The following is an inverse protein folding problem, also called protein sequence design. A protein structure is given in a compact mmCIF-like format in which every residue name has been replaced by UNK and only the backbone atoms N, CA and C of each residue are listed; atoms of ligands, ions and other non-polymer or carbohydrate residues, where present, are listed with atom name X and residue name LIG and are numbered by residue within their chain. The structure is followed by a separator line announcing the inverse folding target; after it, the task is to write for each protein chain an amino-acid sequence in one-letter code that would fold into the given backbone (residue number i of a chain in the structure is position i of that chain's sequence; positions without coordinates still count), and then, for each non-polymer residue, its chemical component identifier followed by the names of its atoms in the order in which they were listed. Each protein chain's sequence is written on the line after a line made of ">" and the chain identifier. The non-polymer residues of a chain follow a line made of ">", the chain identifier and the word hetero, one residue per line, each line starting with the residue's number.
data_IF_708566731000
#
_entry.id   IF_708566731000
#
_cell.length_a   1.000
_cell.length_b   1.000
_cell.length_c   1.000
_cell.angle_alpha   90.00
_cell.angle_beta   90.00
_cell.angle_gamma   90.00
#
_symmetry.space_group_name_H-M   'P 1'
#
loop_
_entity.id
_entity.type
_entity.pdbx_description
1 polymer ?
#
# COMPACT_ATOMS: atom_id res chain seq x y z
N UNK A 1 -1.55 13.11 38.74
CA UNK A 1 -0.51 12.99 37.70
C UNK A 1 -0.94 12.67 36.43
N UNK A 2 0.26 13.57 35.31
CA UNK A 2 -0.16 13.59 33.95
C UNK A 2 0.02 11.60 33.30
N UNK A 3 -1.16 11.22 33.03
CA UNK A 3 -1.41 10.04 32.12
C UNK A 3 0.32 10.29 31.19
N UNK A 4 1.34 9.31 31.32
CA UNK A 4 2.49 9.25 30.97
C UNK A 4 1.83 8.82 29.20
N UNK A 5 2.21 9.69 28.29
CA UNK A 5 1.68 9.40 27.10
C UNK A 5 2.61 7.83 26.10
N UNK A 6 2.13 6.58 26.09
CA UNK A 6 1.95 5.54 25.28
C UNK A 6 3.63 5.89 24.30
N UNK A 7 4.44 5.51 24.12
CA UNK A 7 5.61 5.02 23.17
C UNK A 7 4.89 5.32 21.87
N UNK A 8 5.23 5.52 20.91
CA UNK A 8 4.86 5.53 19.52
C UNK A 8 5.32 4.31 18.93
N UNK A 9 6.46 3.63 19.50
CA UNK A 9 6.79 2.47 18.92
C UNK A 9 5.91 1.12 19.54
N UNK A 10 5.12 1.21 20.70
CA UNK A 10 4.20 0.61 20.99
C UNK A 10 2.85 0.49 20.16
N UNK A 11 2.82 1.37 19.27
CA UNK A 11 1.65 1.35 18.10
C UNK A 11 1.93 1.64 16.72
N UNK A 12 2.93 1.96 16.43
CA UNK A 12 3.42 2.42 14.81
C UNK A 12 3.52 1.44 14.45
N UNK A 13 3.45 0.90 12.83
CA UNK A 13 3.76 0.48 12.13
C UNK A 13 5.60 0.36 12.11
N UNK A 14 6.19 -0.83 12.70
CA UNK A 14 7.67 -0.99 12.87
C UNK A 14 8.64 -1.59 11.52
N UNK A 15 7.61 -1.82 10.06
CA UNK A 15 7.70 -2.44 8.55
C UNK A 15 9.35 -1.47 8.46
N UNK A 16 8.86 0.35 8.69
CA UNK A 16 10.24 0.71 7.81
C UNK A 16 11.30 0.58 8.61
N UNK A 17 11.10 0.49 10.18
CA UNK A 17 12.32 0.75 10.56
C UNK A 17 13.13 -0.89 11.16
N UNK A 18 12.04 -1.94 10.47
CA UNK A 18 12.46 -3.37 10.91
C UNK A 18 13.48 -3.48 9.38
N UNK A 19 13.47 -2.84 8.50
CA UNK A 19 14.10 -2.71 6.98
C UNK A 19 15.29 -2.02 7.46
N UNK A 20 15.55 -0.96 7.77
CA UNK A 20 16.71 -0.03 8.02
C UNK A 20 17.63 -1.09 9.04
N UNK A 21 17.19 -1.84 10.01
CA UNK A 21 17.87 -2.10 11.06
C UNK A 21 18.39 -3.48 10.60
N UNK A 22 17.78 -4.54 9.24
CA UNK A 22 18.08 -5.22 8.54
C UNK A 22 19.24 -4.26 7.13
N UNK A 23 18.95 -3.66 6.93
CA UNK A 23 20.07 -3.04 6.23
C UNK A 23 21.43 -3.21 7.23
N UNK A 24 21.88 -2.15 8.00
CA UNK A 24 22.46 -2.39 9.04
C UNK A 24 22.95 -3.81 9.40
N UNK A 25 22.60 -5.03 8.90
CA UNK A 25 23.09 -6.30 8.92
C UNK A 25 22.69 -6.97 10.39
N UNK A 26 21.40 -6.13 11.21
CA UNK A 26 21.71 -6.66 12.35
C UNK A 26 20.24 -7.57 12.17
N UNK A 27 20.14 -8.68 13.20
CA UNK A 27 19.27 -10.11 12.73
C UNK A 27 18.35 -9.93 14.20
N UNK A 28 18.80 -9.49 15.18
CA UNK A 28 18.34 -9.54 16.27
C UNK A 28 18.04 -8.42 17.21
N UNK A 29 16.49 -7.64 17.23
CA UNK A 29 15.82 -6.44 17.05
C UNK A 29 15.92 -6.03 18.64
N UNK A 30 15.98 -7.51 18.99
CA UNK A 30 15.50 -7.27 20.98
C UNK A 30 16.83 -7.03 21.14
N UNK A 31 17.66 -7.04 20.95
CA UNK A 31 19.64 -6.87 21.14
C UNK A 31 20.25 -5.53 21.34
N UNK A 32 19.21 -4.40 20.86
CA UNK A 32 19.38 -3.35 20.25
C UNK A 32 18.81 -2.37 21.47
N UNK A 33 19.80 -1.23 21.99
CA UNK A 33 19.58 -0.52 23.49
C UNK A 33 18.67 0.43 23.19
N UNK A 34 17.06 -0.42 23.34
CA UNK A 34 15.45 0.15 23.09
C UNK A 34 15.75 1.39 24.70
N UNK A 35 15.12 2.29 24.34
CA UNK A 35 14.32 3.23 25.83
C UNK A 35 13.32 2.77 26.05
N UNK A 36 12.34 2.35 25.01
CA UNK A 36 11.03 1.07 25.16
C UNK A 36 11.34 0.41 24.35
N UNK A 37 10.88 -1.12 24.46
CA UNK A 37 11.07 -1.94 23.65
C UNK A 37 9.84 -2.35 22.76
N UNK A 38 10.00 -2.67 21.57
CA UNK A 38 8.60 -2.26 20.87
C UNK A 38 8.03 -4.10 20.91
N UNK A 39 6.90 -4.01 20.78
CA UNK A 39 6.06 -5.07 21.24
C UNK A 39 6.76 -6.44 20.04
N UNK A 40 6.79 -7.30 20.50
CA UNK A 40 6.93 -8.43 20.38
C UNK A 40 6.01 -8.94 18.94
N UNK A 41 4.98 -9.09 19.10
CA UNK A 41 4.27 -9.15 17.82
C UNK A 41 3.64 -7.95 16.33
N UNK A 42 4.43 -6.61 17.07
CA UNK A 42 4.77 -6.01 16.53
C UNK A 42 5.87 -6.21 15.36
N UNK A 43 6.97 -6.62 16.21
CA UNK A 43 8.19 -6.44 15.16
C UNK A 43 7.87 -7.72 14.05
N UNK A 44 6.69 -9.08 15.04
CA UNK A 44 7.28 -10.45 14.10
C UNK A 44 6.11 -9.56 13.08
N UNK A 45 5.18 -9.18 13.19
CA UNK A 45 4.53 -8.27 11.87
C UNK A 45 5.17 -7.51 10.92
N UNK A 46 5.67 -6.69 11.34
CA UNK A 46 7.01 -6.03 10.57
C UNK A 46 7.64 -7.10 9.31
N UNK A 47 8.07 -8.22 10.27
CA UNK A 47 9.54 -8.93 9.19
C UNK A 47 8.27 -10.19 8.52
N UNK A 48 7.48 -10.82 8.77
CA UNK A 48 5.89 -11.19 8.01
C UNK A 48 5.90 -10.12 6.88
N UNK A 49 5.79 -8.95 7.03
CA UNK A 49 5.61 -8.43 5.99
C UNK A 49 6.53 -7.87 5.22
N UNK A 50 8.05 -7.42 5.80
CA UNK A 50 9.08 -7.34 4.93
C UNK A 50 9.41 -8.81 3.68
N UNK A 51 9.60 -9.90 4.37
CA UNK A 51 9.49 -11.26 3.88
C UNK A 51 8.16 -11.31 2.96
N UNK A 52 7.31 -10.95 2.89
CA UNK A 52 5.89 -11.37 1.59
C UNK A 52 6.66 -9.99 0.72
N UNK A 53 6.91 -8.82 1.14
CA UNK A 53 7.38 -7.71 -0.22
C UNK A 53 8.24 -8.53 -1.04
N UNK A 54 9.58 -9.37 -0.27
CA UNK A 54 10.42 -10.01 -0.53
C UNK A 54 11.86 -8.80 -0.50
N UNK A 55 11.55 -8.45 1.00
CA UNK A 55 13.09 -7.27 1.22
C UNK A 55 13.51 -7.57 1.73
N UNK A 56 13.39 -9.06 2.51
CA UNK A 56 13.83 -9.50 3.65
C UNK A 56 13.86 -11.03 3.06
N UNK A 57 14.72 -12.16 3.68
CA UNK A 57 14.64 -13.43 3.47
C UNK A 57 13.97 -13.85 4.63
N UNK A 58 13.70 -15.44 4.84
CA UNK A 58 13.29 -16.06 6.50
C UNK A 58 14.33 -16.15 6.98
N UNK A 59 15.66 -15.93 7.02
CA UNK A 59 17.19 -15.85 7.78
C UNK A 59 16.89 -14.05 8.28
N UNK A 60 16.27 -13.25 7.96
CA UNK A 60 16.41 -11.96 8.31
C UNK A 60 17.57 -11.07 7.17
N UNK A 61 17.93 -11.51 6.32
CA UNK A 61 18.77 -11.23 5.65
C UNK A 61 18.08 -10.04 4.41
N UNK A 62 18.94 -8.86 4.69
CA UNK A 62 18.24 -7.89 3.37
C UNK A 62 18.43 -8.57 2.13
N UNK A 63 17.70 -8.55 1.38
CA UNK A 63 17.63 -8.95 -0.16
C UNK A 63 18.39 -7.93 -1.66
N UNK A 64 18.75 -8.17 -2.46
CA UNK A 64 18.70 -7.43 -3.33
C UNK A 64 17.56 -6.23 -3.83
N UNK A 65 16.35 -6.66 -3.71
CA UNK A 65 15.22 -6.47 -3.55
C UNK A 65 14.68 -5.65 -2.67
N UNK A 66 15.10 -5.66 -1.04
CA UNK A 66 14.90 -5.31 -0.22
C UNK A 66 16.11 -3.87 -0.16
N UNK A 67 17.24 -4.14 -0.91
CA UNK A 67 18.64 -2.75 -0.63
C UNK A 67 17.71 -1.50 -1.51
N UNK A 68 17.17 -1.80 -2.64
CA UNK A 68 16.47 -1.23 -3.42
C UNK A 68 15.17 -0.64 -3.09
N UNK A 69 14.31 -1.44 -2.30
CA UNK A 69 13.10 -0.75 -1.11
C UNK A 69 13.81 0.34 -0.37
N UNK A 70 14.58 -0.41 0.51
CA UNK A 70 15.64 0.41 1.46
C UNK A 70 15.94 2.19 1.03
N UNK A 71 16.21 2.13 -0.49
CA UNK A 71 16.96 3.34 -1.38
C UNK A 71 15.43 4.11 -1.31
N UNK A 72 14.79 4.38 -1.42
CA UNK A 72 13.53 5.02 -1.66
C UNK A 72 12.89 5.35 0.20
N UNK A 73 12.53 6.40 0.72
CA UNK A 73 12.22 7.08 1.50
C UNK A 73 10.91 7.08 1.70
N UNK A 74 10.53 5.87 1.87
CA UNK A 74 8.75 5.80 2.07
C UNK A 74 8.76 4.28 2.49
N UNK A 75 7.17 4.21 2.90
CA UNK A 75 6.68 2.93 3.21
C UNK A 75 7.23 2.09 2.81
N UNK A 76 8.06 0.80 3.20
CA UNK A 76 8.37 -0.36 2.20
C UNK A 76 7.03 -1.17 0.89
N UNK A 77 6.14 -1.17 1.72
CA UNK A 77 5.25 -1.08 0.66
C UNK A 77 5.01 -0.31 -0.69
N UNK A 78 4.96 1.13 -0.66
CA UNK A 78 5.13 1.91 -1.46
C UNK A 78 6.89 1.67 -2.03
N UNK A 79 7.18 1.77 -1.34
CA UNK A 79 8.63 1.52 -2.30
C UNK A 79 8.33 -0.02 -3.27
N UNK A 80 8.32 -0.81 -2.61
CA UNK A 80 8.53 -1.93 -3.59
C UNK A 80 7.20 -1.82 -4.84
N UNK A 81 6.30 -1.22 -4.64
CA UNK A 81 5.36 -1.00 -5.83
C UNK A 81 6.12 -0.13 -6.72
N UNK A 82 6.96 0.81 -6.26
CA UNK A 82 7.30 1.56 -7.39
C UNK A 82 8.68 1.30 -7.44
N UNK A 83 9.52 0.08 -7.02
CA UNK A 83 10.77 -0.20 -7.51
C UNK A 83 10.87 -1.68 -8.51
N UNK A 84 9.25 -2.03 -8.35
CA UNK A 84 8.78 -3.08 -9.23
C UNK A 84 7.98 -2.77 -10.48
N UNK A 85 7.61 -1.22 -10.43
CA UNK A 85 7.31 -0.65 -11.91
C UNK A 85 8.46 -0.85 -12.90
N UNK A 86 8.37 -1.41 -13.63
CA UNK A 86 9.14 -2.05 -15.22
C UNK A 86 9.68 -1.21 -16.40
N UNK A 87 8.35 -0.20 -16.43
CA UNK A 87 8.09 0.91 -17.49
C UNK A 87 8.08 2.15 -16.71
N UNK A 88 8.34 3.05 -17.20
CA UNK A 88 8.19 4.73 -17.11
C UNK A 88 6.36 5.40 -16.99
N UNK A 89 5.75 4.68 -17.73
CA UNK A 89 4.19 4.67 -17.69
C UNK A 89 3.96 4.09 -16.05
N UNK A 90 3.93 2.41 -16.06
CA UNK A 90 3.98 1.98 -14.62
C UNK A 90 4.43 2.88 -13.14
N UNK A 91 5.93 3.59 -13.38
CA UNK A 91 6.59 3.92 -12.36
C UNK A 91 6.08 5.04 -12.29
N UNK A 92 5.27 6.23 -13.34
CA UNK A 92 4.67 7.30 -12.54
C UNK A 92 3.25 6.50 -12.14
N UNK A 93 2.58 5.93 -12.62
CA UNK A 93 1.54 5.11 -12.20
C UNK A 93 1.58 5.23 -10.41
N UNK A 94 2.90 4.00 -10.59
CA UNK A 94 3.09 3.54 -8.34
C UNK A 94 2.94 5.28 -8.37
N UNK A 95 3.60 6.13 -8.47
CA UNK A 95 3.91 7.54 -7.62
C UNK A 95 2.36 8.24 -7.30
N UNK A 96 1.64 8.13 -8.22
CA UNK A 96 0.31 8.13 -8.10
C UNK A 96 -0.53 7.65 -7.58
N UNK A 97 -0.39 6.62 -7.90
CA UNK A 97 -1.30 5.58 -6.47
C UNK A 97 -0.83 5.53 -4.68
N UNK A 98 0.57 5.46 -4.92
CA UNK A 98 1.35 6.02 -3.63
C UNK A 98 1.10 7.42 -2.77
N UNK A 99 0.97 8.14 -3.76
CA UNK A 99 0.26 9.85 -2.98
C UNK A 99 -1.30 9.12 -2.75
N UNK A 100 -1.99 8.55 -3.78
CA UNK A 100 -3.48 8.65 -3.45
C UNK A 100 -3.90 7.68 -1.91
N UNK A 101 -2.83 6.88 -1.95
CA UNK A 101 -3.00 6.22 -0.57
C UNK A 101 -2.30 6.72 0.85
N UNK A 102 -1.68 7.73 0.63
CA UNK A 102 -1.26 8.56 1.80
C UNK A 102 -2.30 9.28 2.38
N UNK A 103 -2.78 9.99 1.49
CA UNK A 103 -4.05 10.77 1.84
C UNK A 103 -5.49 10.55 1.84
N UNK A 104 -6.75 10.91 2.97
CA UNK A 104 -7.81 10.67 3.00
C UNK A 104 -8.61 10.72 1.32
N UNK A 105 -9.32 9.32 0.97
CA UNK A 105 -9.94 9.36 -0.21
C UNK A 105 -10.89 11.05 -0.91
N UNK A 106 -10.55 11.33 -2.06
CA UNK A 106 -11.10 12.85 -2.14
C UNK A 106 -12.69 12.67 -2.51
N UNK A 107 -12.69 11.32 -2.96
CA UNK A 107 -14.18 11.21 -3.36
C UNK A 107 -14.83 10.60 -1.66
N UNK A 108 -16.19 11.05 -1.66
CA UNK A 108 -17.64 10.59 -0.86
C UNK A 108 -17.70 9.43 -0.47
N UNK A 109 -18.27 8.91 0.28
CA UNK A 109 -17.71 7.88 1.05
C UNK A 109 -19.31 6.77 0.55
N UNK A 110 -19.60 7.15 -0.38
CA UNK A 110 -20.56 6.36 -0.89
C UNK A 110 -19.98 6.04 -2.88
N UNK A 111 -18.99 6.64 -2.67
CA UNK A 111 -18.40 6.07 -4.33
C UNK A 111 -17.72 5.00 -4.50
N UNK A 112 -17.80 4.41 -5.67
CA UNK A 112 -17.45 3.29 -6.12
C UNK A 112 -16.12 2.87 -5.59
N UNK A 113 -15.62 1.86 -5.43
CA UNK A 113 -14.23 1.23 -4.87
C UNK A 113 -13.23 1.42 -5.79
N UNK A 114 -13.37 1.27 -6.69
CA UNK A 114 -12.61 1.53 -8.15
C UNK A 114 -11.26 2.53 -7.64
N UNK A 115 -10.43 2.19 -7.57
CA UNK A 115 -8.72 3.25 -7.65
C UNK A 115 -8.85 3.51 -8.40
N UNK A 116 -8.90 3.23 -10.05
CA UNK A 116 -8.93 3.42 -11.69
C UNK A 116 -9.79 5.02 -11.37
N UNK A 117 -11.01 5.22 -11.28
CA UNK A 117 -11.22 6.40 -11.03
C UNK A 117 -11.13 8.04 -10.61
N UNK A 118 -10.21 7.48 -9.50
CA UNK A 118 -9.80 8.61 -8.76
C UNK A 118 -8.24 8.80 -9.32
N UNK A 119 -7.49 7.81 -10.13
CA UNK A 119 -6.45 8.25 -10.52
C UNK A 119 -6.64 8.63 -11.50
N UNK A 120 -7.88 8.68 -12.77
CA UNK A 120 -8.37 9.22 -14.17
C UNK A 120 -8.88 10.59 -13.46
N UNK A 121 -9.24 10.80 -12.48
CA UNK A 121 -9.39 11.92 -12.27
C UNK A 121 -7.96 12.86 -11.35
N UNK A 122 -7.37 12.51 -10.69
CA UNK A 122 -5.97 12.65 -10.30
C UNK A 122 -5.31 13.69 -11.92
N UNK A 123 -5.43 12.82 -12.73
CA UNK A 123 -4.52 12.88 -14.02
C UNK A 123 -4.76 14.68 -14.84
N UNK A 124 -6.27 13.81 -14.29
CA UNK A 124 -7.17 15.08 -15.73
C UNK A 124 -7.27 16.29 -14.73
N UNK A 125 -7.29 16.08 -13.71
CA UNK A 125 -7.05 17.73 -12.70
C UNK A 125 -5.77 18.15 -13.10
N UNK A 126 -4.37 17.97 -13.32
CA UNK A 126 -2.81 18.24 -13.48
C UNK A 126 -3.33 19.23 -14.43
N UNK A 127 -2.70 20.32 -14.12
CA UNK A 127 -2.40 21.56 -14.71
C UNK A 127 -3.73 22.44 -14.58
N UNK A 128 -4.71 22.31 -14.03
CA UNK A 128 -5.93 23.47 -13.67
C UNK A 128 -5.56 23.52 -12.24
N UNK A 129 -6.12 24.64 -12.44
CA UNK A 129 -6.27 25.38 -10.31
C UNK A 129 -6.98 24.22 -9.34
N UNK A 130 -6.63 23.17 -8.53
CA UNK A 130 -6.67 22.40 -7.88
C UNK A 130 -7.18 23.04 -6.32
N UNK A 131 -7.86 22.63 -5.97
CA UNK A 131 -8.19 22.95 -4.42
C UNK A 131 -8.39 21.72 -3.19
N UNK A 132 -7.66 21.89 -1.82
CA UNK A 132 -7.97 20.79 -0.97
C UNK A 132 -7.39 19.44 -1.16
N UNK A 133 -7.83 18.46 -0.64
CA UNK A 133 -7.23 17.13 -1.07
C UNK A 133 -6.33 16.87 -2.23
N UNK A 134 -6.59 17.33 -3.52
CA UNK A 134 -6.23 16.70 -4.93
C UNK A 134 -5.55 17.44 -5.33
N UNK A 135 -5.06 18.66 -4.92
CA UNK A 135 -3.77 19.04 -4.83
C UNK A 135 -2.66 18.91 -3.50
N UNK A 136 -3.06 18.19 -2.62
CA UNK A 136 -2.19 17.07 -1.81
C UNK A 136 -1.67 16.22 -2.42
N UNK A 137 -2.77 15.48 -2.89
CA UNK A 137 -1.97 14.38 -3.37
C UNK A 137 -1.46 14.77 -4.56
N UNK A 138 -1.83 15.39 -5.75
CA UNK A 138 -0.58 16.19 -6.63
C UNK A 138 0.69 16.01 -6.34
N UNK A 139 0.95 17.21 -5.02
CA UNK A 139 1.89 17.44 -4.86
C UNK A 139 2.71 15.97 -4.16
N UNK A 140 2.09 15.33 -3.50
CA UNK A 140 2.63 13.83 -3.10
C UNK A 140 3.39 13.07 -3.99
N UNK A 141 2.34 13.03 -5.06
CA UNK A 141 2.58 12.46 -6.19
C UNK A 141 4.05 13.40 -7.02
N UNK A 142 3.72 14.30 -7.52
CA UNK A 142 5.80 14.83 -7.58
C UNK A 142 6.33 14.84 -7.18
N UNK A 143 6.38 14.47 -5.40
CA UNK A 143 7.80 14.52 -4.50
C UNK A 143 7.37 12.85 -4.96
N UNK A 144 7.35 11.65 -4.94
CA UNK A 144 7.06 10.14 -5.15
C UNK A 144 8.01 10.17 -6.66
N UNK A 145 7.50 10.85 -7.59
CA UNK A 145 8.39 10.89 -9.06
C UNK A 145 9.47 11.53 -9.22
N UNK A 146 9.65 12.64 -8.44
CA UNK A 146 11.02 13.10 -7.90
C UNK A 146 12.21 11.95 -7.35
N UNK A 147 11.85 11.67 -6.31
CA UNK A 147 12.38 10.39 -5.51
C UNK A 147 12.68 9.10 -6.31
N UNK A 148 11.33 8.98 -7.41
CA UNK A 148 11.64 8.04 -8.32
C UNK A 148 12.49 8.22 -9.62
N UNK A 149 12.87 9.03 -9.52
CA UNK A 149 13.27 9.60 -11.23
C UNK A 149 12.40 9.64 -12.46
N UNK A 150 10.91 9.72 -11.93
CA UNK A 150 10.25 9.28 -12.99
C UNK A 150 9.38 10.42 -13.92
N UNK A 151 8.85 10.14 -14.69
CA UNK A 151 8.21 11.67 -15.55
C UNK A 151 6.87 11.74 -15.31
N UNK A 152 6.24 12.92 -15.73
CA UNK A 152 4.85 12.62 -15.18
C UNK A 152 4.14 12.03 -16.36
N UNK A 153 2.72 11.39 -15.79
CA UNK A 153 2.31 10.81 -17.19
C UNK A 153 0.54 11.22 -17.06
N UNK A 154 0.01 11.91 -17.51
CA UNK A 154 -1.70 12.05 -17.66
C UNK A 154 -2.71 11.10 -18.62
N UNK A 155 -1.91 10.25 -19.29
CA UNK A 155 -2.93 9.44 -20.00
C UNK A 155 -4.05 8.89 -19.07
N UNK A 156 -5.19 8.17 -19.23
CA UNK A 156 -5.94 7.58 -18.49
C UNK A 156 -5.32 5.92 -18.49
N UNK A 157 -5.20 5.94 -16.76
CA UNK A 157 -4.61 4.42 -15.76
C UNK A 157 -5.60 3.29 -16.83
N UNK A 158 -4.48 2.65 -16.85
CA UNK A 158 -5.26 0.91 -17.14
C UNK A 158 -5.70 0.38 -15.94
N UNK A 159 -6.68 -0.22 -15.90
CA UNK A 159 -7.07 -0.73 -14.45
C UNK A 159 -6.82 -1.73 -14.49
N UNK A 160 -6.17 -2.90 -14.93
CA UNK A 160 -5.40 -3.95 -14.62
C UNK A 160 -4.52 -3.85 -14.27
N UNK A 161 -3.44 -2.61 -14.59
CA UNK A 161 -2.24 -2.16 -14.33
C UNK A 161 -2.46 -1.76 -13.02
N UNK A 162 -3.47 -0.79 -12.83
CA UNK A 162 -3.80 -0.21 -11.26
C UNK A 162 -3.60 -1.55 -10.59
N UNK A 163 -4.35 -2.42 -10.47
CA UNK A 163 -4.70 -3.68 -10.10
C UNK A 163 -3.32 -4.28 -9.98
N UNK A 164 -2.17 -4.43 -10.77
CA UNK A 164 -0.92 -5.05 -11.26
C UNK A 164 0.03 -4.37 -9.77
N UNK A 165 -0.23 -3.26 -9.75
CA UNK A 165 0.99 -2.07 -8.78
C UNK A 165 0.38 -2.15 -7.17
N UNK A 166 -1.13 -2.04 -7.20
CA UNK A 166 -1.63 -2.69 -5.93
C UNK A 166 -1.42 -3.97 -5.34
N UNK A 167 -0.85 -4.87 -6.32
CA UNK A 167 -0.95 -5.95 -5.93
C UNK A 167 0.78 -6.27 -5.31
N UNK A 168 1.71 -5.86 -6.20
CA UNK A 168 2.87 -5.41 -6.01
C UNK A 168 2.87 -4.72 -3.89
N UNK A 169 2.19 -3.66 -3.80
CA UNK A 169 2.31 -3.26 -2.31
C UNK A 169 1.57 -4.39 -1.37
N UNK A 170 0.48 -5.06 -1.84
CA UNK A 170 -0.07 -5.43 -0.81
C UNK A 170 -0.33 -7.43 -1.43
N UNK A 171 0.72 -7.86 -1.69
CA UNK A 171 0.52 -9.07 -1.99
C UNK A 171 -0.48 -10.02 -1.39
N UNK A 172 -0.76 -9.98 0.29
CA UNK A 172 -1.46 -10.48 0.47
C UNK A 172 -3.06 -10.48 0.92
N UNK A 173 -3.38 -9.04 -0.19
CA UNK A 173 -4.60 -8.25 -0.38
C UNK A 173 -5.13 -8.72 -1.58
N UNK A 174 -4.47 -9.30 -2.30
CA UNK A 174 -4.81 -10.32 -3.78
C UNK A 174 -6.25 -10.91 -3.45
N UNK A 175 -6.85 -11.17 -3.99
CA UNK A 175 -8.52 -11.51 -3.06
C UNK A 175 -9.35 -12.06 -4.74
N UNK A 176 -9.85 -13.33 -4.53
CA UNK A 176 -10.54 -14.04 -5.82
C UNK A 176 -12.05 -14.19 -5.38
N UNK A 177 -12.45 -13.91 -6.48
CA UNK A 177 -14.13 -13.88 -6.08
C UNK A 177 -14.65 -15.36 -5.56
N UNK A 178 -15.80 -15.09 -4.83
CA UNK A 178 -16.46 -16.40 -3.88
C UNK A 178 -17.56 -16.58 -5.00
N UNK A 179 -18.98 -17.37 -4.59
CA UNK A 179 -19.99 -17.72 -5.05
C UNK A 179 -20.86 -16.45 -4.71
N UNK A 180 -20.41 -15.52 -3.82
CA UNK A 180 -21.49 -14.72 -3.43
C UNK A 180 -21.06 -13.20 -4.38
N UNK A 181 -22.41 -12.18 -4.70
CA UNK A 181 -22.47 -11.44 -5.42
C UNK A 181 -20.81 -10.07 -4.72
N UNK A 182 -20.33 -10.10 -5.14
CA UNK A 182 -19.34 -8.84 -4.27
C UNK A 182 -18.56 -9.54 -3.27
N UNK A 183 -18.22 -10.81 -3.10
CA UNK A 183 -17.89 -11.03 -2.18
C UNK A 183 -16.58 -12.04 -2.61
N UNK A 184 -15.64 -12.01 -1.90
CA UNK A 184 -14.41 -12.04 -1.98
C UNK A 184 -13.58 -12.95 -1.45
N UNK A 185 -12.24 -13.39 -1.13
CA UNK A 185 -11.55 -14.60 0.22
C UNK A 185 -9.73 -14.03 -0.47
N UNK A 186 -9.05 -13.20 0.32
CA UNK A 186 -7.99 -12.69 0.24
C UNK A 186 -7.07 -13.77 0.28
N UNK A 187 -5.93 -13.76 -0.47
CA UNK A 187 -4.95 -14.58 -0.42
C UNK A 187 -4.04 -14.56 1.28
N UNK A 188 -4.05 -13.54 1.64
CA UNK A 188 -3.63 -13.56 3.34
C UNK A 188 -4.66 -14.56 4.63
N UNK A 189 -5.88 -15.03 3.43
CA UNK A 189 -6.52 -15.07 4.29
C UNK A 189 -7.99 -14.18 5.15
N UNK A 190 -9.39 -14.58 5.12
CA UNK A 190 -10.54 -13.93 5.19
C UNK A 190 -11.03 -13.73 4.51
N UNK A 191 -12.17 -13.28 4.73
CA UNK A 191 -13.60 -12.83 3.45
C UNK A 191 -13.99 -11.28 3.47
N UNK A 192 -13.61 -10.81 2.56
CA UNK A 192 -14.30 -9.14 2.48
C UNK A 192 -15.58 -9.30 1.49
N UNK A 193 -16.26 -7.97 1.44
CA UNK A 193 -17.31 -7.69 0.70
C UNK A 193 -17.33 -6.61 0.56
N UNK A 194 -18.13 -6.35 -1.16
CA UNK A 194 -18.21 -5.20 -2.14
C UNK A 194 -19.51 -4.86 -1.76
N UNK A 195 -20.07 -3.97 -2.12
CA UNK A 195 -21.22 -3.67 -2.49
C UNK A 195 -21.62 -4.40 -3.55
N UNK A 196 -23.44 -5.17 -3.73
CA UNK A 196 -23.32 -5.91 -5.14
C UNK A 196 -23.12 -4.80 -6.24
N UNK A 197 -23.76 -2.95 -6.41
CA UNK A 197 -23.70 -2.32 -7.03
C UNK A 197 -22.18 -1.82 -7.45
N UNK A 198 -21.41 -2.15 -6.70
CA UNK A 198 -19.48 -1.86 -7.06
C UNK A 198 -19.40 -2.69 -8.25
N UNK A 199 -18.51 -1.56 -9.01
CA UNK A 199 -17.98 -1.78 -10.64
C UNK A 199 -17.30 -2.92 -10.41
N UNK A 200 -16.35 -3.24 -9.24
CA UNK A 200 -15.76 -4.19 -8.87
C UNK A 200 -16.46 -5.64 -8.81
N UNK A 201 -17.66 -5.66 -8.55
CA UNK A 201 -17.88 -6.50 -7.88
C UNK A 201 -18.73 -7.66 -8.76
N UNK A 202 -18.15 -7.99 -9.99
CA UNK A 202 -18.05 -8.91 -11.33
C UNK A 202 -17.20 -9.27 -11.68
N UNK A 203 -15.67 -9.01 -10.95
CA UNK A 203 -14.51 -9.28 -11.82
C UNK A 203 -13.87 -10.49 -10.64
N UNK A 204 -13.49 -11.48 -11.80
CA UNK A 204 -12.86 -12.36 -10.84
C UNK A 204 -11.57 -11.98 -9.84
N UNK A 205 -10.54 -11.44 -9.72
CA UNK A 205 -10.08 -10.98 -9.43
C UNK A 205 -9.68 -9.85 -9.17
N UNK A 206 -9.25 -8.98 -7.71
CA UNK A 206 -8.73 -7.80 -7.36
C UNK A 206 -7.69 -7.76 -6.60
N UNK A 207 -7.40 -6.20 -6.39
CA UNK A 207 -5.96 -6.28 -5.66
C UNK A 207 -6.86 -5.02 -4.73
N UNK A 208 -6.39 -5.21 -3.05
CA UNK A 208 -7.47 -4.74 -2.46
C UNK A 208 -6.66 -3.35 -1.63
N UNK A 209 -6.14 -1.69 -1.93
CA UNK A 209 -5.52 -1.34 -1.19
C UNK A 209 -6.01 -1.00 0.22
N UNK A 210 -7.36 -0.92 0.06
CA UNK A 210 -8.07 -0.09 1.49
C UNK A 210 -9.15 -1.39 1.95
N UNK A 211 -8.94 -1.48 2.78
CA UNK A 211 -9.59 -2.42 3.83
C UNK A 211 -10.05 -2.20 5.20
N UNK A 212 -10.93 -2.71 5.78
CA UNK A 212 -11.35 -2.74 7.22
C UNK A 212 -12.51 -4.02 7.49
N UNK A 213 -11.03 -4.65 8.45
CA UNK A 213 -11.51 -6.21 8.51
C UNK A 213 -11.37 -6.44 10.11
N UNK A 214 -12.62 -7.15 11.10
CA UNK A 214 -12.41 -7.62 12.17
C UNK A 214 -11.92 -8.86 13.15
N UNK A 215 -11.44 -9.75 13.35
CA UNK A 215 -11.15 -11.24 13.38
C UNK A 215 -12.33 -11.49 13.80
N UNK A 216 -12.50 -12.97 12.82
CA UNK A 216 -13.72 -13.61 12.46
C UNK A 216 -14.94 -13.09 12.15
N UNK A 217 -14.87 -11.30 11.56
CA UNK A 217 -15.74 -10.89 10.69
C UNK A 217 -15.49 -11.00 9.15
N UNK A 218 -16.50 -10.60 8.29
CA UNK A 218 -16.24 -10.05 6.54
C UNK A 218 -16.04 -8.94 6.77
N UNK A 219 -14.52 -8.58 6.29
CA UNK A 219 -14.25 -7.18 6.01
C UNK A 219 -14.99 -6.34 4.96
N UNK A 220 -14.95 -5.09 5.14
CA UNK A 220 -15.38 -3.92 4.32
C UNK A 220 -14.16 -3.10 3.34
N UNK A 221 -14.42 -3.68 1.96
CA UNK A 221 -13.32 -3.11 0.95
C UNK A 221 -13.86 -1.22 1.08
N UNK A 222 -12.91 -0.17 0.46
CA UNK A 222 -13.06 0.76 0.57
C UNK A 222 -12.37 1.36 -1.16
N UNK A 223 -11.04 0.37 -1.32
CA UNK A 223 -10.23 1.02 -2.14
C UNK A 223 -9.53 -0.44 -2.70
N UNK A 224 -9.96 -0.78 -3.95
CA UNK A 224 -9.85 -1.58 -4.43
C UNK A 224 -8.97 -1.51 -6.62
N UNK A 225 -8.71 -2.35 -7.35
CA UNK A 225 -8.69 -2.60 -8.51
C UNK A 225 -8.57 -3.90 -9.29
N UNK A 226 -8.70 -3.93 -10.27
CA UNK A 226 -9.24 -5.34 -10.94
C UNK A 226 -7.68 -5.83 -11.40
N UNK A 227 -7.58 -6.96 -11.52
CA UNK A 227 -6.34 -8.09 -11.80
C UNK A 227 -6.41 -8.32 -13.30
N UNK A 228 -7.90 -8.56 -13.39
CA UNK A 228 -8.61 -9.38 -14.94
C UNK A 228 -9.99 -8.30 -15.20
#
# INVERSE_FOLDING_TARGET
>A
MAEQRTAEIEYADLAPMALDIAMFGEKNIDSLPWLTQPPRANISSAKDLLVSLGAIDTDNNITPLGKRIAALPCHPRMARMIVCANTAERKALACDIAALLEEKDPLADNADTDMTLRLSLLRRARGKKQIGRWQRIAKIAAEYRHMAHATEDNTDPVPTEVGLLVAYAYPERIAMANDNIGGYRLAGGGNIQLDSADSLSAHTWIAVASLYSQPGKTGRVFLAAPLN
#
